data_IF_799180071009
#
_entry.id   IF_799180071009
#
_cell.length_a   1.000
_cell.length_b   1.000
_cell.length_c   1.000
_cell.angle_alpha   90.00
_cell.angle_beta   90.00
_cell.angle_gamma   90.00
#
_symmetry.space_group_name_H-M   'P 1'
#
loop_
_entity.id
_entity.type
_entity.pdbx_description
1 polymer ?
#
# COMPACT_ATOMS: atom_id res chain seq x y z
N UNK A 1 -26.29 0.31 -13.20
CA UNK A 1 -25.78 -1.22 -13.80
C UNK A 1 -26.88 -2.17 -13.42
N UNK A 2 -26.65 -3.44 -14.63
CA UNK A 2 -27.61 -3.85 -13.70
C UNK A 2 -27.59 -4.98 -12.54
N UNK A 3 -28.98 -5.31 -11.59
CA UNK A 3 -28.30 -5.03 -10.61
C UNK A 3 -27.44 -6.83 -9.96
N UNK A 4 -26.70 -6.10 -9.71
CA UNK A 4 -25.46 -7.64 -9.24
C UNK A 4 -25.95 -8.15 -8.49
N UNK A 5 -26.06 -9.67 -8.43
CA UNK A 5 -26.49 -10.13 -7.00
C UNK A 5 -25.04 -11.34 -6.67
N UNK A 6 -24.57 -10.45 -5.34
CA UNK A 6 -23.46 -10.77 -4.76
C UNK A 6 -24.12 -11.94 -4.07
N UNK A 7 -22.78 -13.10 -3.76
CA UNK A 7 -23.04 -14.10 -3.06
C UNK A 7 -23.14 -13.79 -1.11
N UNK A 8 -23.32 -14.17 -0.74
CA UNK A 8 -22.67 -13.97 1.04
C UNK A 8 -21.46 -14.22 1.30
N UNK A 9 -20.94 -14.99 0.40
CA UNK A 9 -19.25 -15.24 0.27
C UNK A 9 -18.99 -16.09 -0.78
N UNK A 10 -17.64 -15.98 -1.28
CA UNK A 10 -17.68 -16.69 -2.58
C UNK A 10 -16.98 -16.02 -3.84
N UNK A 11 -17.12 -16.78 -5.07
CA UNK A 11 -16.79 -16.01 -6.17
C UNK A 11 -17.97 -15.96 -7.04
N UNK A 12 -18.23 -14.55 -7.72
CA UNK A 12 -19.57 -14.13 -8.60
C UNK A 12 -18.68 -13.99 -10.02
N UNK A 13 -19.38 -13.74 -10.97
CA UNK A 13 -19.43 -12.90 -12.25
C UNK A 13 -19.35 -11.38 -12.16
N UNK A 14 -18.65 -10.63 -12.28
CA UNK A 14 -18.80 -9.28 -13.13
C UNK A 14 -19.46 -9.12 -14.69
N UNK A 15 -20.58 -8.52 -14.77
CA UNK A 15 -21.02 -8.72 -16.06
C UNK A 15 -20.03 -7.62 -17.00
N UNK A 16 -20.68 -7.74 -17.96
CA UNK A 16 -20.07 -6.78 -19.37
C UNK A 16 -19.93 -5.45 -19.25
N UNK A 17 -19.22 -4.69 -19.31
CA UNK A 17 -17.78 -4.55 -19.94
C UNK A 17 -16.89 -5.49 -19.20
N UNK A 18 -16.83 -5.88 -17.80
CA UNK A 18 -15.52 -6.43 -17.01
C UNK A 18 -15.15 -7.68 -17.42
N UNK A 19 -16.57 -8.55 -16.95
CA UNK A 19 -16.35 -10.32 -17.83
C UNK A 19 -15.33 -10.74 -17.08
N UNK A 20 -14.66 -10.41 -15.77
CA UNK A 20 -13.71 -10.61 -14.83
C UNK A 20 -14.59 -11.46 -13.47
N UNK A 21 -13.65 -12.32 -12.72
CA UNK A 21 -14.32 -12.75 -11.79
C UNK A 21 -13.72 -12.07 -10.37
N UNK A 22 -14.98 -12.32 -9.56
CA UNK A 22 -14.67 -11.49 -8.09
C UNK A 22 -15.19 -12.75 -7.19
N UNK A 23 -14.45 -12.28 -6.25
CA UNK A 23 -15.07 -13.10 -5.05
C UNK A 23 -15.16 -12.11 -4.02
N UNK A 24 -16.34 -12.59 -2.94
CA UNK A 24 -16.33 -11.42 -1.66
C UNK A 24 -15.78 -12.46 -0.78
N UNK A 25 -14.96 -11.98 -0.45
CA UNK A 25 -14.19 -12.14 0.94
C UNK A 25 -14.97 -12.15 2.24
N UNK A 26 -15.71 -11.32 2.82
CA UNK A 26 -15.73 -11.06 3.95
C UNK A 26 -17.97 -10.63 4.04
N UNK A 27 -17.85 -11.34 5.06
CA UNK A 27 -19.49 -10.91 5.15
C UNK A 27 -19.69 -10.64 6.73
N UNK A 28 -21.50 -10.46 6.84
CA UNK A 28 -21.88 -9.91 8.15
C UNK A 28 -21.04 -10.49 9.45
N UNK A 29 -21.03 -11.62 9.32
CA UNK A 29 -20.40 -12.82 10.54
C UNK A 29 -18.79 -12.22 11.04
N UNK A 30 -18.24 -11.73 10.00
CA UNK A 30 -16.67 -11.37 10.06
C UNK A 30 -16.61 -9.88 10.94
N UNK A 31 -17.52 -9.44 11.34
CA UNK A 31 -17.61 -7.99 12.32
C UNK A 31 -17.48 -7.22 11.43
N UNK A 32 -17.00 -6.03 11.67
CA UNK A 32 -17.21 -4.36 10.62
C UNK A 32 -15.37 -4.10 10.75
N UNK A 33 -15.55 -4.24 9.07
CA UNK A 33 -13.73 -3.93 8.88
C UNK A 33 -13.36 -2.49 8.94
N UNK A 34 -11.83 -2.58 9.11
CA UNK A 34 -11.53 -1.17 9.62
C UNK A 34 -11.04 -0.53 8.14
N UNK A 35 -11.10 0.88 7.93
CA UNK A 35 -10.90 1.39 6.45
C UNK A 35 -9.54 1.44 6.55
N UNK A 36 -8.42 0.83 6.51
CA UNK A 36 -7.08 0.94 7.38
C UNK A 36 -5.78 -0.27 6.41
N UNK A 37 -6.76 -0.44 5.08
CA UNK A 37 -6.03 -0.59 4.14
C UNK A 37 -5.59 0.24 2.89
N UNK A 38 -4.05 0.07 2.46
CA UNK A 38 -3.84 1.13 1.40
C UNK A 38 -3.04 0.46 0.45
N UNK A 39 -3.05 1.04 -0.57
CA UNK A 39 -2.71 0.55 -2.06
C UNK A 39 -1.35 -0.49 -2.39
N UNK A 40 -0.70 1.05 -1.78
CA UNK A 40 1.01 -0.04 -1.85
C UNK A 40 1.36 -0.77 -0.44
N UNK A 41 0.82 -1.60 0.20
CA UNK A 41 0.49 -2.52 1.25
C UNK A 41 -0.25 -3.62 1.12
N UNK A 42 0.28 -5.08 0.38
CA UNK A 42 -0.35 -6.15 -0.23
C UNK A 42 -1.06 -6.64 1.16
N UNK A 43 -2.23 -6.25 1.33
CA UNK A 43 -3.25 -7.12 2.08
C UNK A 43 -3.29 -8.63 1.62
N UNK A 44 -3.11 -9.21 0.67
CA UNK A 44 -3.23 -10.68 0.07
C UNK A 44 -1.58 -11.04 -0.22
N UNK A 45 -1.27 -12.32 -0.11
CA UNK A 45 0.01 -12.72 -0.22
C UNK A 45 0.22 -13.33 -1.45
N UNK A 46 1.43 -13.63 -1.49
CA UNK A 46 2.28 -14.34 -3.00
C UNK A 46 1.76 -15.64 -3.30
N UNK A 47 0.03 -15.83 -3.00
CA UNK A 47 0.21 -17.37 -2.57
C UNK A 47 -0.12 -18.14 -3.97
N UNK A 48 -0.16 -18.93 -4.53
CA UNK A 48 -0.16 -19.69 -5.45
C UNK A 48 -1.28 -21.25 -5.76
N UNK A 49 -1.63 -21.86 -4.51
CA UNK A 49 -3.04 -22.49 -4.20
C UNK A 49 -3.74 -21.79 -3.38
N UNK A 50 -3.33 -21.12 -2.40
CA UNK A 50 -4.40 -20.31 -1.74
C UNK A 50 -3.73 -19.26 -1.27
N UNK A 51 -4.43 -17.99 -1.62
CA UNK A 51 -4.14 -16.44 -1.09
C UNK A 51 -4.78 -16.79 0.41
N UNK A 52 -3.76 -15.45 1.25
CA UNK A 52 -4.06 -15.49 2.91
C UNK A 52 -4.37 -13.77 2.56
N UNK A 53 -5.45 -13.54 3.23
CA UNK A 53 -5.82 -12.30 2.94
C UNK A 53 -5.69 -11.82 4.62
N UNK A 54 -5.04 -10.70 5.39
CA UNK A 54 -5.76 -9.78 6.26
C UNK A 54 -6.62 -8.71 6.23
N UNK A 55 -7.56 -8.31 7.42
CA UNK A 55 -8.05 -7.25 7.62
C UNK A 55 -7.86 -6.80 9.22
N UNK A 56 -7.79 -5.08 9.54
CA UNK A 56 -8.15 -4.82 10.81
C UNK A 56 -9.82 -5.23 10.77
N UNK A 57 -10.21 -5.55 12.02
CA UNK A 57 -11.76 -5.42 12.45
C UNK A 57 -11.88 -5.00 13.53
N UNK A 58 -12.97 -4.78 14.10
CA UNK A 58 -13.91 -4.17 15.26
C UNK A 58 -12.97 -5.42 16.49
N UNK A 59 -12.83 -6.55 16.13
CA UNK A 59 -12.49 -7.27 16.75
C UNK A 59 -10.91 -8.23 16.75
N UNK A 60 -9.90 -6.78 15.74
CA UNK A 60 -8.63 -6.99 15.97
C UNK A 60 -8.60 -7.72 14.75
N UNK A 61 -7.29 -8.33 14.25
CA UNK A 61 -6.62 -8.32 13.03
C UNK A 61 -7.26 -10.30 12.91
N UNK A 62 -8.04 -9.56 11.74
CA UNK A 62 -8.35 -11.47 11.20
C UNK A 62 -7.44 -11.91 9.90
N UNK A 63 -7.99 -13.17 9.48
CA UNK A 63 -7.64 -13.61 8.53
C UNK A 63 -8.47 -14.96 7.88
N UNK A 64 -8.04 -14.45 6.42
CA UNK A 64 -8.65 -15.55 5.37
C UNK A 64 -8.38 -16.40 4.66
N UNK A 65 -8.58 -17.63 4.25
CA UNK A 65 -7.83 -18.22 2.93
C UNK A 65 -8.94 -18.47 1.62
N UNK A 66 -8.56 -18.31 0.46
CA UNK A 66 -8.98 -18.40 -0.73
C UNK A 66 -8.58 -19.56 -1.69
N UNK A 67 -9.04 -20.82 -1.75
CA UNK A 67 -8.57 -21.18 -2.69
C UNK A 67 -8.47 -21.17 -4.04
N UNK A 68 -7.39 -20.95 -4.99
CA UNK A 68 -7.29 -20.16 -5.87
C UNK A 68 -8.01 -21.13 -7.43
N UNK A 69 -8.32 -22.42 -7.10
CA UNK A 69 -9.18 -23.24 -8.07
C UNK A 69 -10.00 -23.15 -7.84
N UNK A 70 -11.00 -23.68 -6.61
CA UNK A 70 -12.35 -23.21 -6.39
C UNK A 70 -12.96 -21.78 -6.25
N UNK A 71 -12.26 -21.29 -5.78
CA UNK A 71 -12.11 -19.69 -5.15
C UNK A 71 -13.26 -19.65 -3.78
N UNK A 72 -13.10 -20.83 -3.08
CA UNK A 72 -13.95 -21.43 -2.03
C UNK A 72 -13.36 -19.95 -0.91
N UNK A 73 -13.53 -19.28 -0.07
CA UNK A 73 -13.38 -18.46 1.23
C UNK A 73 -13.45 -19.46 2.36
N UNK A 74 -12.73 -19.59 3.49
CA UNK A 74 -12.68 -19.91 4.19
C UNK A 74 -12.03 -18.51 5.38
N UNK A 75 -12.69 -18.26 6.43
CA UNK A 75 -12.24 -17.83 7.43
C UNK A 75 -11.84 -18.67 8.33
N UNK A 76 -10.24 -18.03 8.74
CA UNK A 76 -9.63 -18.46 9.99
C UNK A 76 -9.32 -17.83 11.15
N UNK A 77 -10.21 -16.81 11.35
CA UNK A 77 -10.34 -15.87 12.77
C UNK A 77 -9.15 -15.02 12.23
N UNK A 78 -8.92 -15.01 13.99
CA UNK A 78 -7.64 -14.17 14.54
C UNK A 78 -6.45 -14.41 14.28
N UNK A 79 -5.21 -13.06 13.68
CA UNK A 79 -3.94 -13.64 13.70
C UNK A 79 -3.66 -13.94 15.17
N UNK A 80 -3.86 -13.16 15.90
CA UNK A 80 -3.04 -13.64 17.18
C UNK A 80 -4.04 -13.42 18.24
N UNK A 81 -4.01 -14.32 19.19
CA UNK A 81 -4.59 -14.92 19.92
C UNK A 81 -4.91 -13.68 21.56
N UNK A 82 -5.92 -14.23 22.31
CA UNK A 82 -6.71 -12.75 23.22
C UNK A 82 -5.58 -12.63 24.15
N UNK A 83 -5.25 -11.23 24.47
CA UNK A 83 -4.14 -10.78 25.09
C UNK A 83 -3.02 -10.58 24.50
N UNK A 84 -2.62 -11.07 23.47
CA UNK A 84 -1.29 -10.22 22.69
C UNK A 84 -1.57 -9.09 22.34
N UNK A 85 -0.30 -8.44 22.44
CA UNK A 85 -0.58 -7.02 22.07
C UNK A 85 -0.85 -6.46 20.55
N UNK A 86 -0.53 -7.22 19.69
CA UNK A 86 -0.90 -7.08 18.21
C UNK A 86 -2.49 -7.24 18.09
N UNK A 87 -3.38 -8.05 19.11
CA UNK A 87 -4.11 -8.74 19.19
C UNK A 87 -5.78 -7.95 18.64
N UNK A 88 -5.22 -6.44 19.22
CA UNK A 88 -5.94 -5.11 18.94
C UNK A 88 -5.45 -4.08 17.91
N UNK A 89 -4.69 -4.32 17.44
CA UNK A 89 -4.20 -3.76 16.22
C UNK A 89 -5.50 -3.52 15.50
N UNK A 90 -5.19 -2.10 14.41
CA UNK A 90 -6.13 -2.15 12.99
C UNK A 90 -5.68 -3.00 12.05
N UNK A 91 -3.80 -3.37 11.94
CA UNK A 91 -3.28 -3.64 11.27
C UNK A 91 -3.17 -2.83 10.05
N UNK A 92 -2.75 -1.90 10.51
CA UNK A 92 -2.70 -0.59 9.77
C UNK A 92 -1.06 -0.35 9.03
N UNK A 93 -0.68 -0.20 8.49
CA UNK A 93 0.52 -0.66 7.71
C UNK A 93 1.51 -1.66 7.40
N UNK A 94 0.35 -2.64 7.98
CA UNK A 94 0.77 -4.35 7.83
C UNK A 94 0.82 -4.98 6.44
N UNK A 95 1.38 -5.88 5.78
CA UNK A 95 1.76 -5.99 4.67
C UNK A 95 2.47 -7.35 4.61
N UNK A 96 1.73 -7.89 3.61
CA UNK A 96 2.66 -9.44 3.36
C UNK A 96 3.81 -9.56 2.68
N UNK A 97 5.26 -9.84 2.84
CA UNK A 97 6.51 -10.12 2.29
C UNK A 97 6.23 -10.44 0.50
N UNK A 98 7.08 -9.20 -0.24
CA UNK A 98 6.96 -9.53 -1.64
C UNK A 98 7.37 -10.83 -2.29
N UNK A 99 7.99 -11.84 -1.32
CA UNK A 99 8.22 -13.14 -2.39
C UNK A 99 8.05 -14.65 -1.45
N UNK A 100 8.36 -13.91 -0.08
CA UNK A 100 7.72 -15.28 0.75
C UNK A 100 6.10 -15.25 1.02
N UNK A 101 5.01 -16.41 0.83
CA UNK A 101 4.10 -16.42 0.51
C UNK A 101 3.78 -16.59 2.41
N UNK A 102 4.68 -16.77 3.11
CA UNK A 102 3.93 -17.22 4.39
C UNK A 102 4.44 -16.50 5.72
N UNK A 103 4.92 -15.31 5.17
CA UNK A 103 5.93 -14.08 5.80
C UNK A 103 4.29 -12.75 5.86
N UNK A 104 4.42 -12.38 6.98
CA UNK A 104 3.49 -11.06 7.41
C UNK A 104 4.18 -10.25 7.91
N UNK A 105 4.91 -8.96 7.96
CA UNK A 105 5.46 -7.81 8.45
C UNK A 105 3.53 -7.28 9.27
N UNK A 106 4.64 -7.12 10.23
CA UNK A 106 3.23 -6.72 11.45
C UNK A 106 3.90 -5.50 11.83
N UNK A 107 3.19 -4.59 12.52
CA UNK A 107 3.96 -3.38 13.26
C UNK A 107 3.16 -3.14 14.46
N UNK A 108 3.51 -2.09 15.37
CA UNK A 108 3.14 -1.26 16.56
C UNK A 108 4.13 0.33 16.22
N UNK A 109 3.57 1.12 17.44
CA UNK A 109 4.49 2.49 17.43
C UNK A 109 6.43 2.15 17.92
N UNK A 110 6.22 1.03 18.02
CA UNK A 110 7.96 0.68 18.30
C UNK A 110 8.31 -0.36 17.80
N UNK A 111 8.05 -1.28 17.53
CA UNK A 111 8.50 -2.34 16.28
C UNK A 111 8.11 -2.71 15.24
N UNK A 112 8.98 -3.33 14.56
CA UNK A 112 8.53 -4.25 12.88
C UNK A 112 8.47 -5.73 13.57
N UNK A 113 7.43 -6.60 13.56
CA UNK A 113 7.81 -7.83 13.08
C UNK A 113 7.48 -8.59 12.43
N UNK A 114 7.30 -10.04 12.09
CA UNK A 114 7.83 -10.52 11.21
C UNK A 114 6.85 -11.97 12.08
N UNK A 115 5.71 -12.19 10.98
CA UNK A 115 5.30 -13.52 11.61
C UNK A 115 4.86 -14.57 10.13
N UNK A 116 5.61 -15.83 10.41
CA UNK A 116 5.99 -16.91 9.18
C UNK A 116 4.33 -17.83 10.14
N UNK A 117 3.55 -17.50 9.61
CA UNK A 117 2.14 -18.45 8.87
C UNK A 117 2.60 -20.41 9.00
N UNK A 118 3.84 -20.13 8.49
CA UNK A 118 3.86 -21.58 8.70
C UNK A 118 4.60 -22.13 9.45
N UNK A 119 5.18 -21.79 10.86
CA UNK A 119 6.01 -22.10 12.13
C UNK A 119 4.46 -21.33 13.07
N UNK A 120 4.13 -20.21 12.79
CA UNK A 120 3.20 -19.56 14.02
C UNK A 120 4.18 -18.94 14.71
N UNK A 121 5.67 -18.84 14.18
CA UNK A 121 6.67 -17.91 15.07
C UNK A 121 6.50 -16.46 14.83
N UNK A 122 6.96 -15.97 15.76
CA UNK A 122 6.79 -14.15 15.61
C UNK A 122 8.15 -13.38 16.33
N UNK A 123 9.00 -12.90 14.38
CA UNK A 123 10.31 -12.37 15.27
C UNK A 123 10.10 -11.15 14.85
N UNK A 124 10.59 -9.97 16.30
CA UNK A 124 11.08 -9.10 16.24
C UNK A 124 12.41 -8.60 15.19
N UNK A 125 11.79 -7.91 14.09
CA UNK A 125 12.83 -7.24 13.08
C UNK A 125 13.86 -6.22 13.60
N UNK A 126 12.60 -5.29 14.17
CA UNK A 126 13.13 -3.83 14.73
C UNK A 126 12.51 -3.75 15.85
N UNK A 127 13.37 -2.91 16.57
CA UNK A 127 12.91 -2.64 18.37
C UNK A 127 13.72 -1.19 18.23
N UNK A 128 12.49 -0.10 18.37
CA UNK A 128 13.74 1.26 18.38
C UNK A 128 13.14 1.53 19.96
N UNK A 129 13.29 0.69 20.60
CA UNK A 129 12.82 1.21 22.10
C UNK A 129 14.20 1.45 22.73
N UNK A 130 15.35 1.14 22.48
CA UNK A 130 16.68 1.35 23.10
C UNK A 130 17.20 3.14 22.76
N UNK A 131 16.44 3.15 20.96
CA UNK A 131 16.47 5.20 20.75
C UNK A 131 15.98 5.69 21.09
N UNK A 132 14.45 5.23 21.81
CA UNK A 132 13.60 6.27 22.48
C UNK A 132 13.65 6.37 23.47
N UNK A 133 14.69 7.05 23.98
CA UNK A 133 15.08 7.66 26.07
C UNK A 133 14.16 8.36 26.32
N UNK A 134 12.72 8.73 25.47
CA UNK A 134 12.06 10.06 25.58
C UNK A 134 10.72 9.11 26.27
N UNK A 135 10.39 8.22 25.85
CA UNK A 135 9.35 7.25 25.57
C UNK A 135 7.99 7.96 24.63
N UNK A 136 8.85 9.09 24.06
CA UNK A 136 7.69 9.51 23.17
C UNK A 136 7.63 9.53 21.59
N UNK A 137 8.36 9.00 21.19
CA UNK A 137 8.88 8.33 19.15
C UNK A 137 8.10 7.68 18.79
N UNK A 138 7.68 7.24 17.90
CA UNK A 138 7.00 6.16 17.09
C UNK A 138 7.40 6.17 15.99
N UNK A 139 7.04 5.17 15.70
CA UNK A 139 7.59 4.61 13.95
C UNK A 139 6.85 3.95 13.49
N UNK A 140 6.17 4.74 12.07
CA UNK A 140 4.61 4.17 11.92
C UNK A 140 5.24 3.74 9.85
N UNK A 141 3.89 3.72 9.59
CA UNK A 141 3.76 3.45 7.43
C UNK A 141 5.24 2.71 7.32
N UNK A 142 5.43 1.03 7.73
CA UNK A 142 6.52 0.65 7.27
C UNK A 142 6.58 0.24 5.61
N UNK A 143 7.60 0.35 5.30
CA UNK A 143 7.97 -0.20 3.71
C UNK A 143 8.96 -1.06 4.43
N UNK A 144 8.92 -2.35 3.11
CA UNK A 144 9.90 -3.82 3.39
C UNK A 144 10.07 -3.70 2.08
N UNK A 145 11.86 -3.65 1.24
CA UNK A 145 12.26 -4.52 0.43
C UNK A 145 13.47 -5.23 0.59
N UNK A 146 13.20 -6.76 0.52
CA UNK A 146 13.91 -7.51 1.09
C UNK A 146 14.42 -7.35 2.83
N UNK A 147 15.77 -6.90 2.92
CA UNK A 147 16.45 -6.99 4.38
C UNK A 147 16.00 -5.45 5.06
N UNK A 148 16.03 -4.54 4.10
CA UNK A 148 15.51 -3.16 4.65
C UNK A 148 14.36 -2.78 4.81
N UNK A 149 14.30 -1.59 5.65
CA UNK A 149 12.44 -1.15 6.12
C UNK A 149 12.87 0.34 6.33
N UNK A 150 11.58 0.83 5.58
CA UNK A 150 11.36 2.14 6.13
C UNK A 150 11.06 2.26 6.73
N UNK A 151 10.46 3.72 7.94
CA UNK A 151 9.57 3.98 8.39
C UNK A 151 9.34 5.49 8.66
N UNK A 152 8.44 5.97 8.62
CA UNK A 152 7.84 7.38 8.90
C UNK A 152 8.60 7.77 10.77
N UNK A 153 9.47 8.37 11.21
CA UNK A 153 9.49 8.68 12.55
C UNK A 153 8.48 10.13 12.89
N UNK A 154 7.50 10.03 14.04
CA UNK A 154 6.85 11.28 14.75
C UNK A 154 7.58 11.12 15.90
N UNK A 155 7.09 12.15 16.50
CA UNK A 155 7.76 12.66 18.51
C UNK A 155 6.27 13.21 18.88
N UNK A 156 5.77 12.53 19.78
CA UNK A 156 4.66 13.41 20.81
C UNK A 156 5.02 14.29 21.23
N UNK A 157 4.25 15.76 20.36
CA UNK A 157 4.13 17.32 21.39
C UNK A 157 3.61 17.11 22.71
N UNK A 158 2.05 16.84 22.46
CA UNK A 158 0.98 16.69 23.58
C UNK A 158 0.02 15.87 23.07
N UNK A 159 -1.18 15.86 24.34
CA UNK A 159 -2.44 14.87 23.81
C UNK A 159 -2.99 14.99 22.57
N UNK A 160 -2.76 13.60 21.20
CA UNK A 160 -3.01 13.59 20.33
C UNK A 160 -2.67 14.11 19.17
N UNK A 161 -1.15 14.77 19.24
CA UNK A 161 -0.26 15.46 18.75
C UNK A 161 0.70 14.59 18.42
N UNK A 162 1.08 14.25 16.66
CA UNK A 162 2.00 13.17 16.36
C UNK A 162 2.81 13.68 15.19
N UNK A 163 3.34 15.18 15.53
CA UNK A 163 4.12 15.29 14.28
C UNK A 163 5.31 14.51 13.67
N UNK A 164 5.21 14.16 12.41
CA UNK A 164 6.21 13.76 11.61
C UNK A 164 7.52 14.33 12.08
N UNK A 165 8.72 14.09 12.01
CA UNK A 165 10.45 14.74 12.56
C UNK A 165 11.37 14.01 11.57
N UNK A 166 10.76 12.81 10.48
CA UNK A 166 12.26 12.41 9.76
C UNK A 166 11.46 10.53 9.07
N UNK A 167 12.17 10.36 8.60
CA UNK A 167 12.51 9.02 8.33
C UNK A 167 13.78 8.21 8.86
N UNK A 168 13.38 7.18 8.71
CA UNK A 168 14.70 6.27 9.29
C UNK A 168 14.39 4.32 8.56
N UNK A 169 15.71 4.35 8.16
CA UNK A 169 15.93 3.26 7.61
C UNK A 169 17.25 1.77 8.50
N UNK A 170 16.15 1.04 8.93
CA UNK A 170 16.68 -0.06 8.62
C UNK A 170 17.48 -1.26 7.99
N UNK A 171 18.36 -2.05 8.25
CA UNK A 171 18.96 -3.09 7.11
C UNK A 171 19.11 -4.12 8.32
N UNK A 172 18.79 -5.09 8.31
CA UNK A 172 18.62 -6.42 9.04
C UNK A 172 19.96 -6.81 9.04
N UNK A 173 20.15 -7.89 10.09
CA UNK A 173 21.66 -8.26 10.00
C UNK A 173 22.52 -7.75 9.95
N UNK A 174 22.39 -6.47 9.86
CA UNK A 174 23.76 -5.30 10.22
C UNK A 174 24.08 -5.18 11.74
N UNK A 175 25.24 -4.96 12.51
CA UNK A 175 25.33 -4.16 13.58
C UNK A 175 25.40 -2.73 13.28
N UNK A 176 25.01 -1.70 12.00
CA UNK A 176 24.73 -0.79 12.27
C UNK A 176 23.82 0.15 12.42
N UNK A 177 23.57 1.36 12.99
CA UNK A 177 22.83 1.82 14.07
C UNK A 177 21.44 2.35 12.21
N UNK A 178 20.81 2.48 13.01
CA UNK A 178 20.03 3.06 11.79
C UNK A 178 20.38 4.22 11.05
N UNK A 179 19.80 4.26 9.93
CA UNK A 179 19.92 5.27 8.95
C UNK A 179 19.06 6.65 8.92
N UNK A 180 19.22 8.06 9.63
CA UNK A 180 17.85 8.67 9.64
C UNK A 180 17.97 10.07 8.53
N UNK A 181 16.89 10.09 8.75
CA UNK A 181 17.07 11.81 7.29
C UNK A 181 15.83 12.73 8.05
N UNK A 182 16.05 13.47 8.93
CA UNK A 182 15.41 14.50 9.16
C UNK A 182 14.30 14.93 8.08
N UNK A 183 13.17 15.28 8.79
CA UNK A 183 12.53 16.33 7.30
C UNK A 183 13.24 17.87 7.69
N UNK A 184 12.95 18.24 6.43
CA UNK A 184 13.41 19.65 5.78
C UNK A 184 12.44 20.82 6.50
N UNK A 185 13.35 21.99 7.43
CA UNK A 185 12.76 22.71 7.92
C UNK A 185 10.97 22.57 8.43
N UNK A 186 10.24 23.32 8.35
CA UNK A 186 8.97 23.35 8.23
C UNK A 186 8.16 22.47 7.31
N UNK A 187 8.71 21.44 6.50
CA UNK A 187 8.13 20.85 5.37
C UNK A 187 7.14 19.99 6.11
N UNK A 188 5.64 19.81 5.95
CA UNK A 188 5.10 18.64 5.89
C UNK A 188 5.61 16.92 5.29
N UNK A 189 6.11 16.30 6.06
CA UNK A 189 6.15 14.73 5.47
C UNK A 189 5.04 14.61 6.06
N UNK A 190 4.82 13.87 4.83
CA UNK A 190 4.04 12.66 4.85
C UNK A 190 3.97 10.76 4.92
N UNK A 191 5.20 10.51 4.21
CA UNK A 191 5.31 8.87 4.27
C UNK A 191 6.83 8.85 3.40
N UNK A 192 7.36 8.18 3.51
CA UNK A 192 8.82 7.34 2.94
C UNK A 192 8.44 5.77 2.98
N UNK A 193 9.09 5.59 1.56
CA UNK A 193 8.62 4.56 0.77
C UNK A 193 10.44 3.94 0.32
N UNK A 194 11.07 2.53 0.92
CA UNK A 194 12.05 1.88 0.50
C UNK A 194 11.73 0.98 -1.03
N UNK A 195 12.19 1.31 -1.93
CA UNK A 195 11.82 0.69 -3.37
C UNK A 195 11.81 -0.64 -3.23
N UNK A 196 11.35 -1.32 -4.46
CA UNK A 196 11.26 -2.76 -4.71
C UNK A 196 12.69 -3.40 -4.53
N UNK A 197 13.72 -2.57 -5.29
CA UNK A 197 15.50 -3.29 -5.13
C UNK A 197 15.94 -2.82 -4.29
N UNK A 198 15.65 -2.03 -3.07
CA UNK A 198 16.11 -1.37 -1.77
C UNK A 198 17.58 -0.51 -1.79
N UNK A 199 17.40 -0.01 -3.30
CA UNK A 199 18.48 0.87 -3.18
C UNK A 199 17.99 2.05 -3.04
N UNK A 200 16.89 2.37 -2.98
CA UNK A 200 16.37 3.77 -3.21
C UNK A 200 15.51 3.75 -1.95
N UNK A 201 15.25 5.18 -1.73
CA UNK A 201 14.39 5.30 -0.45
C UNK A 201 13.66 7.20 -0.68
N UNK A 202 12.25 7.16 -1.43
CA UNK A 202 11.73 7.96 -1.38
C UNK A 202 11.19 8.28 -0.10
N UNK A 203 11.06 10.05 0.14
CA UNK A 203 10.69 10.59 1.27
C UNK A 203 9.99 11.50 0.70
N UNK A 204 8.21 11.51 0.99
CA UNK A 204 7.15 12.51 0.31
C UNK A 204 7.16 13.40 1.07
N UNK A 205 7.39 14.51 1.11
CA UNK A 205 7.22 15.96 1.46
C UNK A 205 7.37 17.10 0.46
N UNK A 206 7.00 18.41 1.50
CA UNK A 206 7.03 19.69 1.01
C UNK A 206 8.24 20.38 1.39
N UNK A 207 9.43 20.96 0.35
CA UNK A 207 10.34 21.31 0.53
C UNK A 207 9.67 23.02 1.00
N UNK A 208 10.22 23.57 2.02
CA UNK A 208 9.92 25.00 2.54
C UNK A 208 10.48 25.44 0.91
N UNK A 209 9.44 26.80 0.31
CA UNK A 209 9.24 27.71 -0.62
C UNK A 209 9.17 27.04 -2.33
N UNK A 210 8.51 25.54 -2.29
CA UNK A 210 7.97 25.15 -3.07
C UNK A 210 6.45 25.05 -2.96
N UNK A 211 5.84 25.82 -4.14
CA UNK A 211 4.30 25.19 -3.92
C UNK A 211 4.37 24.01 -4.84
N UNK A 212 3.83 22.89 -3.26
CA UNK A 212 3.58 21.92 -4.24
C UNK A 212 4.45 20.56 -3.53
N UNK A 213 4.05 18.91 -3.70
CA UNK A 213 4.56 17.81 -2.63
C UNK A 213 5.77 17.50 -3.33
N UNK A 214 7.14 18.25 -3.46
CA UNK A 214 8.15 17.48 -3.87
C UNK A 214 8.63 16.23 -3.24
N UNK A 215 9.29 15.49 -3.41
CA UNK A 215 10.08 14.31 -2.87
C UNK A 215 11.52 14.13 -3.37
N UNK A 216 12.22 14.09 -2.27
CA UNK A 216 13.57 13.74 -2.36
C UNK A 216 13.66 11.79 -2.65
N UNK A 217 14.48 12.11 -3.47
CA UNK A 217 15.07 10.89 -4.07
C UNK A 217 16.88 10.55 -3.10
N UNK A 218 16.60 9.43 -2.46
CA UNK A 218 17.92 8.95 -1.71
C UNK A 218 18.48 8.11 -2.61
N UNK A 219 20.00 7.80 -2.98
CA UNK A 219 20.24 6.35 -3.24
C UNK A 219 21.10 5.80 -2.01
N UNK A 220 20.66 4.81 -1.26
CA UNK A 220 20.73 4.28 -0.35
C UNK A 220 22.52 3.94 -0.19
N UNK A 221 22.99 3.81 -1.37
CA UNK A 221 24.14 3.10 -1.16
C UNK A 221 25.67 3.96 -1.49
N UNK A 222 25.18 5.33 -2.15
CA UNK A 222 25.95 6.31 -2.28
C UNK A 222 25.93 7.45 -1.50
N UNK A 223 24.35 7.53 -0.97
CA UNK A 223 23.74 9.07 0.13
C UNK A 223 23.54 10.34 -0.88
N UNK A 224 23.67 9.96 -2.09
CA UNK A 224 23.00 10.70 -2.95
C UNK A 224 22.05 11.02 -3.31
N UNK A 225 20.88 12.48 -2.59
CA UNK A 225 20.36 13.04 -2.85
C UNK A 225 19.84 14.05 -3.80
N UNK A 226 18.65 13.31 -4.72
CA UNK A 226 17.68 14.44 -5.55
C UNK A 226 16.64 14.68 -5.13
N UNK A 227 15.95 15.96 -5.40
CA UNK A 227 15.07 16.32 -5.52
C UNK A 227 13.35 15.98 -6.48
N UNK A 228 12.53 15.94 -6.59
CA UNK A 228 11.67 15.84 -7.41
C UNK A 228 10.98 16.61 -7.29
N UNK A 229 10.86 18.18 -8.21
CA UNK A 229 10.50 19.43 -8.73
C UNK A 229 9.42 19.97 -9.17
N UNK A 230 8.85 20.81 -9.17
CA UNK A 230 7.91 21.21 -9.80
C UNK A 230 8.82 22.28 -11.04
N UNK A 231 8.65 22.11 -12.53
CA UNK A 231 7.14 22.44 -12.83
C UNK A 231 6.57 21.13 -13.24
N UNK A 232 7.38 20.40 -13.18
CA UNK A 232 7.18 18.73 -13.43
C UNK A 232 5.94 18.11 -12.67
N UNK A 233 6.03 18.21 -11.40
CA UNK A 233 5.21 17.80 -10.50
C UNK A 233 5.61 16.23 -9.74
N UNK A 234 5.64 16.71 -8.45
CA UNK A 234 6.09 15.94 -7.66
C UNK A 234 5.19 14.38 -7.44
N UNK A 235 5.47 12.89 -7.28
CA UNK A 235 4.32 11.96 -7.14
C UNK A 235 3.35 12.82 -5.67
N UNK A 236 2.53 13.13 -5.95
CA UNK A 236 1.38 13.05 -4.58
C UNK A 236 1.24 11.72 -4.01
N UNK A 237 0.09 10.74 -3.96
CA UNK A 237 -0.14 9.17 -4.16
C UNK A 237 0.49 8.44 -4.94
N UNK A 238 1.21 7.87 -4.26
CA UNK A 238 2.50 7.01 -5.10
C UNK A 238 2.82 5.92 -4.69
N UNK A 239 3.53 4.46 -5.97
CA UNK A 239 3.74 3.48 -5.24
C UNK A 239 5.11 3.34 -6.16
N UNK A 240 6.37 2.69 -5.06
CA UNK A 240 7.61 2.68 -6.04
C UNK A 240 7.59 1.23 -6.46
N UNK A 241 8.19 0.85 -7.75
CA UNK A 241 8.92 0.09 -8.50
C UNK A 241 10.06 -0.41 -8.34
N UNK A 242 10.62 -0.78 -9.34
CA UNK A 242 11.98 -1.11 -8.97
C UNK A 242 13.34 0.14 -9.25
N UNK A 243 13.49 0.91 -8.37
CA UNK A 243 14.33 2.24 -9.19
C UNK A 243 13.58 3.29 -9.96
N UNK A 244 12.22 3.28 -10.20
CA UNK A 244 11.38 4.24 -10.31
C UNK A 244 10.21 4.37 -9.19
N UNK A 245 9.14 5.67 -9.15
CA UNK A 245 8.14 5.66 -8.54
C UNK A 245 7.09 5.91 -9.79
N UNK A 246 6.07 5.71 -9.49
CA UNK A 246 4.53 6.47 -10.07
C UNK A 246 3.71 6.79 -9.31
N UNK A 247 3.40 8.45 -9.39
CA UNK A 247 2.55 9.21 -8.73
C UNK A 247 1.96 9.78 -9.45
N UNK A 248 1.11 10.41 -8.76
CA UNK A 248 0.14 11.52 -9.22
C UNK A 248 0.76 12.65 -9.43
N UNK A 249 0.63 13.48 -10.07
CA UNK A 249 0.93 15.21 -10.13
C UNK A 249 -0.34 16.14 -10.09
N UNK A 250 -0.37 16.64 -8.85
CA UNK A 250 -1.87 17.13 -8.25
C UNK A 250 -1.45 18.75 -9.12
N UNK A 251 -0.20 19.08 -9.51
CA UNK A 251 -0.12 20.60 -9.71
C UNK A 251 -0.22 20.71 -11.38
N UNK A 252 -1.27 20.21 -11.88
CA UNK A 252 -1.63 19.98 -13.20
C UNK A 252 -3.41 20.30 -13.38
N UNK A 253 -3.69 21.01 -14.72
CA UNK A 253 -4.88 20.85 -14.92
C UNK A 253 -5.66 20.03 -14.82
N UNK A 254 -5.45 18.66 -14.93
CA UNK A 254 -6.00 17.34 -15.23
C UNK A 254 -5.06 16.60 -14.32
N UNK A 255 -6.10 15.35 -13.58
CA UNK A 255 -5.17 15.00 -12.71
C UNK A 255 -4.53 14.14 -13.71
N UNK A 256 -3.28 13.91 -13.17
CA UNK A 256 -1.97 13.23 -14.33
C UNK A 256 -1.31 12.28 -13.75
N UNK A 257 -1.00 10.86 -13.67
CA UNK A 257 0.06 10.23 -13.42
C UNK A 257 0.70 10.20 -13.97
N UNK A 258 2.16 10.17 -13.56
CA UNK A 258 3.63 9.95 -13.96
C UNK A 258 4.79 9.07 -13.45
N UNK A 259 5.56 8.58 -14.13
CA UNK A 259 6.60 7.75 -13.65
C UNK A 259 7.75 8.22 -13.63
N UNK A 260 8.08 8.56 -12.34
CA UNK A 260 9.99 9.13 -12.58
C UNK A 260 10.62 7.86 -12.24
N UNK A 261 11.86 7.77 -13.10
CA UNK A 261 13.00 6.93 -13.11
C UNK A 261 13.74 7.28 -11.86
N UNK A 262 14.24 7.00 -10.66
CA UNK A 262 15.33 7.56 -10.23
C UNK A 262 16.66 7.88 -10.45
N UNK A 263 17.43 7.38 -11.60
CA UNK A 263 18.54 7.55 -12.06
C UNK A 263 18.79 9.21 -12.70
N UNK A 264 17.43 9.42 -13.31
CA UNK A 264 17.18 10.45 -14.27
C UNK A 264 16.36 11.56 -14.26
N UNK A 265 15.40 11.20 -12.97
CA UNK A 265 14.12 11.75 -12.65
C UNK A 265 13.55 12.63 -14.17
N UNK A 266 13.62 11.93 -15.11
CA UNK A 266 13.00 12.31 -16.18
C UNK A 266 11.70 11.93 -16.82
N UNK A 267 11.16 12.43 -15.87
CA UNK A 267 9.12 11.66 -15.98
C UNK A 267 8.36 11.48 -17.10
N UNK A 268 7.46 10.66 -17.18
CA UNK A 268 6.54 10.46 -18.44
C UNK A 268 5.11 10.10 -18.06
N UNK A 269 4.37 10.63 -18.59
CA UNK A 269 3.00 10.34 -18.50
C UNK A 269 2.57 9.37 -18.74
N UNK A 270 1.23 8.47 -17.44
CA UNK A 270 1.23 7.67 -18.27
C UNK A 270 -0.39 7.39 -18.01
N UNK A 271 -1.02 8.23 -18.00
CA UNK A 271 -2.59 8.24 -17.64
C UNK A 271 -2.86 9.94 -17.04
N UNK A 272 -3.59 10.37 -17.95
CA UNK A 272 -4.30 11.65 -17.79
C UNK A 272 -6.02 11.51 -17.55
N UNK A 273 -6.25 12.02 -16.21
CA UNK A 273 -7.83 12.05 -16.12
C UNK A 273 -8.92 12.95 -15.96
N UNK A 274 -9.91 13.84 -16.21
CA UNK A 274 -10.65 14.82 -15.64
C UNK A 274 -10.59 14.22 -13.94
N UNK A 275 -10.32 15.83 -13.08
CA UNK A 275 -10.88 15.89 -11.90
C UNK A 275 -11.83 14.79 -11.11
N UNK A 276 -12.98 15.67 -11.79
CA UNK A 276 -14.31 14.57 -11.34
C UNK A 276 -14.39 13.32 -10.98
N UNK A 277 -13.33 12.48 -12.08
CA UNK A 277 -13.37 11.02 -12.09
C UNK A 277 -12.10 10.63 -12.34
N UNK A 278 -11.12 10.68 -11.40
CA UNK A 278 -9.69 10.60 -11.20
C UNK A 278 -9.44 9.47 -10.32
N UNK A 279 -8.05 8.49 -10.68
CA UNK A 279 -7.33 7.84 -10.20
C UNK A 279 -6.65 8.40 -8.91
N UNK A 280 -6.83 8.20 -7.77
CA UNK A 280 -6.10 8.66 -6.50
C UNK A 280 -5.01 7.67 -6.17
N UNK A 281 -5.62 6.67 -6.10
CA UNK A 281 -4.57 5.76 -5.04
C UNK A 281 -3.90 4.53 -6.50
N UNK A 282 -2.51 4.57 -6.70
CA UNK A 282 -2.19 2.91 -7.38
C UNK A 282 -1.52 1.96 -6.55
N UNK A 283 -1.85 0.87 -7.12
CA UNK A 283 -0.82 0.11 -6.37
C UNK A 283 0.27 -0.78 -7.55
N UNK A 284 1.55 -0.95 -7.19
CA UNK A 284 2.43 -1.51 -7.73
C UNK A 284 3.08 -2.34 -6.94
N UNK A 285 2.15 -3.53 -6.14
CA UNK A 285 2.56 -4.13 -5.12
C UNK A 285 3.12 -6.16 -6.14
N UNK A 286 2.39 -5.98 -7.47
CA UNK A 286 3.10 -6.95 -8.23
C UNK A 286 4.59 -6.24 -9.10
N UNK A 287 5.53 -5.45 -8.82
CA UNK A 287 6.58 -4.60 -8.92
C UNK A 287 7.42 -5.98 -9.11
N UNK A 288 8.29 -5.96 -10.55
CA UNK A 288 9.35 -7.26 -11.01
C UNK A 288 10.25 -6.36 -10.83
N UNK A 289 11.66 -7.26 -10.85
CA UNK A 289 13.08 -6.95 -11.90
C UNK A 289 12.81 -6.60 -13.25
N UNK A 290 13.30 -5.08 -13.52
CA UNK A 290 12.75 -5.35 -15.39
C UNK A 290 12.47 -3.57 -15.46
N UNK A 291 12.66 -3.40 -17.16
CA UNK A 291 12.53 -2.43 -17.36
C UNK A 291 10.83 -1.89 -17.41
N UNK A 292 10.40 -0.51 -16.84
CA UNK A 292 9.58 0.08 -16.16
C UNK A 292 8.40 -0.04 -17.22
N UNK A 293 8.52 -0.07 -18.71
CA UNK A 293 7.72 0.38 -19.68
C UNK A 293 6.97 -1.42 -19.91
N UNK A 294 7.43 -2.16 -19.16
CA UNK A 294 7.05 -3.79 -18.93
C UNK A 294 6.04 -4.03 -18.03
N UNK A 295 5.98 -3.09 -17.32
CA UNK A 295 5.24 -3.07 -16.00
C UNK A 295 3.70 -2.18 -15.82
N UNK A 296 2.94 -2.41 -14.83
CA UNK A 296 1.71 -1.97 -14.88
C UNK A 296 1.19 -1.77 -13.58
N UNK A 297 0.30 -1.31 -13.11
CA UNK A 297 0.19 -0.75 -12.14
C UNK A 297 -1.95 -0.82 -12.01
N UNK A 298 -1.96 -1.27 -10.74
CA UNK A 298 -3.83 -0.79 -10.19
C UNK A 298 -4.19 0.20 -9.46
N UNK A 299 -4.96 0.68 -10.69
CA UNK A 299 -5.60 2.38 -10.13
C UNK A 299 -6.94 2.35 -9.85
N UNK A 300 -7.03 2.96 -8.45
CA UNK A 300 -8.26 3.41 -8.33
C UNK A 300 -8.56 4.45 -7.30
N UNK A 301 -10.31 5.04 -7.00
CA UNK A 301 -9.85 6.78 -6.84
C UNK A 301 -11.38 6.49 -7.09
N UNK A 302 -12.15 8.05 -7.54
CA UNK A 302 -13.22 8.50 -7.44
C UNK A 302 -14.17 8.22 -9.09
N UNK A 303 -12.88 7.49 -9.71
CA UNK A 303 -13.02 6.61 -11.00
C UNK A 303 -14.24 5.67 -10.76
N UNK A 304 -15.02 5.17 -11.51
CA UNK A 304 -16.19 4.06 -11.03
C UNK A 304 -15.89 2.51 -10.77
N UNK A 305 -14.42 2.53 -11.77
CA UNK A 305 -13.68 1.31 -12.29
C UNK A 305 -12.46 1.27 -10.95
N UNK A 306 -11.65 0.17 -10.79
CA UNK A 306 -10.62 -0.16 -10.97
C UNK A 306 -9.93 -0.94 -11.89
N UNK A 307 -9.04 0.06 -12.96
CA UNK A 307 -8.37 -0.19 -13.55
C UNK A 307 -6.57 -0.63 -13.94
N UNK A 308 -6.71 -1.06 -14.59
CA UNK A 308 -5.18 -1.62 -14.90
C UNK A 308 -4.23 0.02 -15.92
N UNK A 309 -3.04 0.25 -15.30
CA UNK A 309 -2.92 0.88 -15.90
C UNK A 309 -1.07 0.83 -16.56
N UNK A 310 -0.81 0.55 -17.67
CA UNK A 310 0.54 0.03 -18.64
C UNK A 310 1.55 1.38 -17.88
N UNK A 311 2.66 0.80 -18.14
CA UNK A 311 3.75 2.24 -17.71
C UNK A 311 4.98 2.53 -19.07
N UNK A 312 4.29 1.87 -19.90
CA UNK A 312 4.76 2.08 -21.26
C UNK A 312 4.75 3.38 -22.25
N UNK A 313 3.76 4.29 -20.93
CA UNK A 313 3.25 5.40 -21.93
C UNK A 313 2.23 5.34 -22.75
N UNK A 314 1.75 4.34 -23.03
CA UNK A 314 0.27 4.12 -24.15
C UNK A 314 -1.17 4.58 -23.67
N UNK A 315 -1.13 4.97 -22.06
CA UNK A 315 -2.52 5.35 -21.42
C UNK A 315 -3.72 4.45 -22.10
N UNK A 316 -3.47 3.29 -22.06
CA UNK A 316 -4.04 1.80 -22.90
C UNK A 316 -4.66 1.53 -21.20
N UNK A 317 -5.80 2.23 -20.90
CA UNK A 317 -6.20 1.23 -19.30
C UNK A 317 -7.07 0.74 -19.44
N UNK A 318 -7.12 -0.49 -19.03
CA UNK A 318 -8.36 -1.59 -18.59
C UNK A 318 -9.36 -1.25 -17.80
N UNK A 319 -10.50 -1.07 -17.69
CA UNK A 319 -11.43 -1.85 -16.50
C UNK A 319 -11.78 -3.54 -16.49
N UNK A 320 -11.63 -3.38 -15.05
CA UNK A 320 -11.35 -5.05 -14.57
C UNK A 320 -12.48 -5.33 -13.77
N UNK A 321 -13.28 -3.70 -13.05
CA UNK A 321 -14.10 -4.26 -11.96
C UNK A 321 -14.82 -3.06 -11.91
N UNK A 322 -15.41 -2.97 -11.27
CA UNK A 322 -16.85 -1.41 -10.80
C UNK A 322 -16.22 -1.84 -9.36
N UNK A 323 -15.70 -0.04 -8.83
CA UNK A 323 -15.09 -0.12 -7.16
C UNK A 323 -16.23 -0.68 -6.46
N UNK A 324 -17.76 -0.77 -6.57
CA UNK A 324 -18.78 -0.78 -5.88
C UNK A 324 -18.73 0.21 -4.71
N UNK A 325 -17.64 1.38 -4.22
CA UNK A 325 -17.32 2.42 -3.57
C UNK A 325 -18.29 3.67 -3.65
N UNK A 326 -18.85 4.44 -2.55
CA UNK A 326 -20.13 5.78 -2.46
C UNK A 326 -19.06 7.14 -3.20
N UNK A 327 -17.58 6.77 -2.68
CA UNK A 327 -16.69 7.74 -3.23
C UNK A 327 -17.12 9.01 -2.49
N UNK A 328 -17.98 8.98 -1.30
CA UNK A 328 -18.82 10.53 -0.19
C UNK A 328 -17.71 10.97 0.03
N UNK A 329 -16.36 9.86 1.20
CA UNK A 329 -14.93 10.77 1.76
C UNK A 329 -14.12 9.66 1.31
N UNK A 330 -12.90 9.91 1.79
CA UNK A 330 -11.42 9.27 1.71
C UNK A 330 -11.99 8.24 1.88
N UNK A 331 -12.17 7.87 3.52
CA UNK A 331 -12.54 6.18 4.03
C UNK A 331 -13.59 5.59 3.02
N UNK A 332 -14.54 5.78 2.40
CA UNK A 332 -15.26 5.35 1.21
C UNK A 332 -14.36 5.01 0.03
N UNK A 333 -13.13 5.62 -0.22
CA UNK A 333 -12.46 5.61 -1.89
C UNK A 333 -12.10 3.85 -1.71
N UNK A 334 -12.05 2.99 -3.17
CA UNK A 334 -11.25 2.24 -3.06
C UNK A 334 -9.89 2.44 -2.75
N UNK A 335 -9.10 2.07 -1.82
CA UNK A 335 -7.87 2.07 -2.05
C UNK A 335 -7.04 0.77 -2.57
N UNK A 336 -7.56 0.33 -3.63
CA UNK A 336 -7.26 -0.78 -4.30
C UNK A 336 -5.79 -1.60 -3.94
N UNK A 337 -5.27 -2.81 -3.79
CA UNK A 337 -4.10 -3.26 -3.74
C UNK A 337 -3.67 -4.18 -4.67
N UNK A 338 -2.89 -4.64 -5.27
CA UNK A 338 -2.58 -5.82 -6.29
C UNK A 338 -1.85 -7.27 -4.91
N UNK A 339 -2.03 -8.19 -5.54
CA UNK A 339 -1.28 -9.32 -5.01
C UNK A 339 0.04 -8.97 -5.17
N UNK A 340 1.27 -9.81 -4.93
CA UNK A 340 2.57 -9.62 -5.36
C UNK A 340 2.84 -10.68 -6.39
N UNK A 341 2.13 -11.63 -6.83
CA UNK A 341 2.34 -12.10 -8.20
C UNK A 341 1.09 -11.03 -9.30
N UNK A 342 0.48 -10.05 -8.83
CA UNK A 342 -0.19 -9.36 -9.51
C UNK A 342 -1.31 -10.01 -10.35
N UNK A 343 -1.83 -11.30 -9.66
CA UNK A 343 -3.06 -12.31 -10.23
C UNK A 343 -4.56 -11.57 -9.61
N UNK A 344 -4.12 -10.68 -8.99
CA UNK A 344 -5.47 -10.28 -7.87
C UNK A 344 -5.37 -9.22 -8.08
N UNK A 345 -6.12 -8.08 -7.99
CA UNK A 345 -6.92 -7.01 -7.32
C UNK A 345 -7.67 -7.39 -5.92
N UNK A 346 -7.13 -6.43 -4.94
CA UNK A 346 -8.17 -6.64 -3.18
C UNK A 346 -8.46 -4.81 -3.44
N UNK A 347 -9.63 -5.11 -2.60
CA UNK A 347 -9.78 -3.47 -2.26
C UNK A 347 -11.23 -3.60 -0.70
N UNK A 348 -11.38 -2.44 -0.84
CA UNK A 348 -12.85 -2.86 0.35
C UNK A 348 -14.11 -1.78 -0.50
N UNK A 349 -15.18 -2.53 -0.21
CA UNK A 349 -16.48 -1.88 -1.01
C UNK A 349 -17.65 -1.66 0.13
N UNK A 350 -18.72 -0.93 -0.85
CA UNK A 350 -20.01 -0.88 0.50
C UNK A 350 -21.49 -1.11 -0.52
N UNK A 351 -21.08 -2.29 -1.46
CA UNK A 351 -22.59 -2.24 -2.03
C UNK A 351 -23.53 -2.38 -1.66
N UNK A 352 -23.71 -2.85 -0.08
CA UNK A 352 -24.94 -2.92 0.36
C UNK A 352 -24.82 -2.25 1.50
N UNK A 353 -24.38 -1.01 1.78
CA UNK A 353 -24.31 -0.21 2.76
C UNK A 353 -23.17 -0.73 4.10
N UNK A 354 -22.76 -1.85 4.15
CA UNK A 354 -21.77 -2.45 4.34
C UNK A 354 -20.32 -2.37 4.09
N UNK A 355 -19.30 -2.30 4.97
CA UNK A 355 -18.05 -2.67 4.37
C UNK A 355 -17.55 -4.29 3.74
N UNK A 356 -17.35 -4.63 2.70
CA UNK A 356 -16.69 -5.90 2.78
C UNK A 356 -15.95 -6.00 1.81
N UNK A 357 -14.75 -6.75 1.90
CA UNK A 357 -13.60 -7.04 1.52
C UNK A 357 -13.90 -8.01 -0.18
N UNK A 358 -13.40 -7.69 -1.25
CA UNK A 358 -12.76 -8.12 -2.69
C UNK A 358 -12.12 -8.51 -2.68
N UNK A 359 -12.04 -9.32 -3.84
CA UNK A 359 -10.89 -9.72 -4.79
C UNK A 359 -11.70 -9.79 -6.08
N UNK A 360 -10.56 -9.55 -7.41
CA UNK A 360 -10.93 -9.63 -8.55
C UNK A 360 -9.50 -9.96 -9.27
N UNK A 361 -10.00 -11.47 -9.74
CA UNK A 361 -9.37 -12.08 -10.71
C UNK A 361 -8.57 -11.43 -11.96
N UNK A 362 -6.82 -10.65 -12.08
CA UNK A 362 -6.42 -10.12 -13.56
C UNK A 362 -6.51 -10.81 -14.47
N UNK A 363 -7.23 -10.55 -15.47
CA UNK A 363 -7.10 -11.21 -16.69
C UNK A 363 -5.60 -10.67 -17.57
#
# INVERSE_FOLDING_TARGET
>A
MPSMILPERGPFAFPAPYSTTGIRVTNGDDGELLPRTYAYWPNVNAGRRTLRIFLGTDRGPQWWEVDTSSHEVIPRGPIFPAGHPLAVSTAEGWHWDWKDQDLLYCADDKHLYRYDFSTAELETVVDITPLDWSGRHAVRQWHTSGKRHSATAFVRVDEGAWPAIGTVVFEEGTCQPPRWWPKIGDNALDESQVDRSGKWLQIKETPAGHPGEDDRIINLSTGEERIITDPEGAPGHSDCGYGYVVGADNQRDLATWRLWPFDSLQSRVILTTPWEAQVIHVSHCNARPGAADRQWVLGSGTIPDLITIPLDGSMRTRAIAPSMCTGADYDTLPRASLDPEGQYGFWLATPEGRRDAFLVLIP
#
